data_IF_948742235539
#
_entry.id   IF_948742235539
#
_cell.length_a   1.000
_cell.length_b   1.000
_cell.length_c   1.000
_cell.angle_alpha   90.00
_cell.angle_beta   90.00
_cell.angle_gamma   90.00
#
_symmetry.space_group_name_H-M   'P 1'
#
loop_
_entity.id
_entity.type
_entity.pdbx_description
1 polymer ?
#
# COMPACT_ATOMS: atom_id res chain seq x y z
N UNK A 1 15.85 7.94 -1.43
CA UNK A 1 14.79 7.58 -2.18
C UNK A 1 14.79 6.41 -1.42
N UNK A 2 15.61 5.30 -0.88
CA UNK A 2 15.76 4.11 0.23
C UNK A 2 14.46 4.34 1.04
N UNK A 3 15.52 5.52 1.83
CA UNK A 3 14.22 5.72 3.35
C UNK A 3 13.08 5.55 3.01
N UNK A 4 12.59 6.28 2.43
CA UNK A 4 11.02 7.02 1.75
C UNK A 4 10.41 5.16 1.24
N UNK A 5 10.85 4.43 0.23
CA UNK A 5 10.33 3.54 0.52
C UNK A 5 10.06 2.13 1.44
N UNK A 6 11.32 2.19 2.27
CA UNK A 6 11.19 1.78 3.65
C UNK A 6 10.15 1.85 4.82
N UNK A 7 10.04 3.29 5.15
CA UNK A 7 8.96 4.22 5.98
C UNK A 7 7.82 3.24 5.32
N UNK A 8 7.59 3.38 3.78
CA UNK A 8 6.05 3.51 3.41
C UNK A 8 5.88 1.89 3.51
N UNK A 9 6.90 0.66 3.24
CA UNK A 9 6.62 -0.26 3.48
C UNK A 9 5.99 -0.70 4.99
N UNK A 10 7.19 -0.26 5.86
CA UNK A 10 6.51 -0.25 7.67
C UNK A 10 4.87 0.48 7.67
N UNK A 11 4.72 1.39 7.11
CA UNK A 11 3.55 2.24 7.39
C UNK A 11 2.43 1.10 6.62
N UNK A 12 2.49 0.02 5.69
CA UNK A 12 1.82 -0.22 4.65
C UNK A 12 1.44 -1.99 5.70
N UNK A 13 2.41 -2.23 6.30
CA UNK A 13 2.77 -3.74 7.23
C UNK A 13 1.94 -3.51 8.31
N UNK A 14 1.97 -2.07 9.00
CA UNK A 14 1.03 -1.52 10.27
C UNK A 14 -0.60 -1.57 9.72
N UNK A 15 -0.97 -0.68 8.35
CA UNK A 15 -1.94 -0.70 7.88
C UNK A 15 -2.38 -2.70 7.48
N UNK A 16 -1.84 -3.68 6.81
CA UNK A 16 -2.07 -4.96 6.74
C UNK A 16 -2.78 -5.18 8.19
N UNK A 17 -1.89 -5.02 9.52
CA UNK A 17 -2.31 -5.79 10.37
C UNK A 17 -3.43 -5.04 11.27
N UNK A 18 -3.94 -3.72 10.77
CA UNK A 18 -4.72 -2.99 11.28
C UNK A 18 -6.35 -3.31 10.81
N UNK A 19 -6.12 -3.49 9.59
CA UNK A 19 -6.88 -3.26 8.84
C UNK A 19 -7.79 -5.14 8.24
N UNK A 20 -6.88 -5.86 8.17
CA UNK A 20 -7.19 -6.96 7.38
C UNK A 20 -6.82 -7.94 8.85
N UNK A 21 -5.98 -7.78 9.93
CA UNK A 21 -5.55 -8.31 10.97
C UNK A 21 -4.77 -9.26 10.55
N UNK A 22 -3.55 -8.73 9.53
CA UNK A 22 -2.69 -9.86 8.55
C UNK A 22 -1.35 -9.11 8.61
N UNK A 23 -0.50 -9.97 9.24
CA UNK A 23 1.00 -9.68 9.15
C UNK A 23 1.56 -9.94 8.02
N UNK A 24 1.96 -9.06 6.82
CA UNK A 24 2.86 -9.56 5.71
C UNK A 24 4.11 -9.10 5.89
N UNK A 25 5.26 -9.63 5.45
CA UNK A 25 6.63 -9.52 5.53
C UNK A 25 6.72 -8.18 4.67
N UNK A 26 7.38 -7.19 4.84
CA UNK A 26 7.83 -5.88 3.84
C UNK A 26 8.15 -6.43 2.17
N UNK A 27 8.96 -7.98 2.50
CA UNK A 27 9.30 -8.35 1.01
C UNK A 27 8.30 -8.75 0.27
N UNK A 28 6.79 -8.99 0.89
CA UNK A 28 5.98 -9.00 -0.23
C UNK A 28 5.26 -7.58 -0.83
N UNK A 29 5.69 -7.20 0.02
CA UNK A 29 5.24 -5.84 -0.49
C UNK A 29 6.00 -5.00 -1.84
N UNK A 30 5.77 -4.64 -3.00
CA UNK A 30 6.26 -4.49 -4.32
C UNK A 30 5.41 -3.18 -4.18
N UNK A 31 6.29 -2.30 -3.60
CA UNK A 31 6.37 -0.87 -4.31
C UNK A 31 7.31 -0.76 -5.95
N UNK A 32 6.50 0.25 -6.48
CA UNK A 32 7.02 0.91 -7.58
C UNK A 32 7.15 2.08 -8.24
N UNK A 33 8.07 2.90 -8.75
CA UNK A 33 8.14 3.95 -9.24
C UNK A 33 6.05 4.54 -10.25
N UNK A 34 5.73 5.39 -9.81
CA UNK A 34 4.22 5.53 -10.62
C UNK A 34 4.76 6.41 -11.59
N UNK A 35 4.08 5.80 -12.47
CA UNK A 35 4.18 5.80 -14.47
C UNK A 35 4.38 7.45 -14.10
N UNK A 36 4.62 8.17 -15.28
CA UNK A 36 4.35 9.68 -15.40
C UNK A 36 2.83 10.32 -15.26
N UNK A 37 2.02 9.30 -15.96
CA UNK A 37 0.64 9.29 -16.02
C UNK A 37 -0.05 9.30 -15.00
N UNK A 38 0.47 9.07 -14.40
CA UNK A 38 -0.57 9.20 -12.67
C UNK A 38 0.30 10.41 -11.47
N UNK A 39 -0.82 10.75 -10.59
CA UNK A 39 -0.31 11.23 -9.71
C UNK A 39 0.26 10.22 -8.40
N UNK A 40 1.33 10.82 -7.84
CA UNK A 40 2.05 9.68 -6.69
C UNK A 40 3.89 9.51 -6.97
N UNK A 41 4.23 9.07 -6.04
CA UNK A 41 5.74 8.71 -5.70
C UNK A 41 5.62 7.51 -6.20
N UNK A 42 5.00 6.78 -5.31
CA UNK A 42 5.03 5.05 -5.75
C UNK A 42 3.36 4.17 -5.92
N UNK A 43 3.35 3.55 -6.60
CA UNK A 43 2.07 1.94 -6.72
C UNK A 43 2.79 1.02 -5.79
N UNK A 44 1.58 0.54 -5.15
CA UNK A 44 2.01 -0.75 -4.59
C UNK A 44 0.93 -1.83 -5.60
N UNK A 45 1.87 -2.57 -5.73
CA UNK A 45 0.76 -3.48 -6.55
C UNK A 45 0.07 -5.07 -5.73
N UNK A 46 -1.04 -4.80 -5.47
CA UNK A 46 -2.02 -4.87 -4.63
C UNK A 46 -2.98 -6.36 -5.33
N UNK A 47 -2.21 -6.92 -6.67
CA UNK A 47 -2.51 -8.57 -7.24
C UNK A 47 -2.14 -9.30 -6.33
N UNK A 48 -0.63 -9.60 -5.87
CA UNK A 48 -0.46 -10.70 -5.20
C UNK A 48 -0.85 -10.58 -3.96
N UNK A 49 -1.22 -10.04 -3.12
CA UNK A 49 -1.81 -9.73 -1.94
C UNK A 49 -3.50 -10.31 -1.41
N UNK A 50 -4.14 -9.98 -2.90
CA UNK A 50 -5.74 -11.17 -2.71
C UNK A 50 -5.70 -12.26 -2.37
N UNK A 51 -4.79 -12.93 -2.49
CA UNK A 51 -5.02 -14.15 -1.76
C UNK A 51 -4.30 -14.20 -0.35
N UNK A 52 -4.05 -13.04 0.16
CA UNK A 52 -3.46 -13.38 1.99
C UNK A 52 -4.65 -12.28 2.62
N UNK A 53 -5.73 -11.77 1.79
CA UNK A 53 -6.48 -10.74 2.03
C UNK A 53 -7.91 -11.37 1.78
N UNK A 54 -8.13 -12.35 1.50
CA UNK A 54 -9.37 -13.02 0.60
C UNK A 54 -10.10 -11.44 -0.22
N UNK A 55 -9.69 -10.56 -0.48
CA UNK A 55 -10.03 -9.61 -1.22
C UNK A 55 -9.35 -8.83 -2.69
N UNK A 56 -10.75 -8.63 -3.41
CA UNK A 56 -10.18 -7.87 -4.69
C UNK A 56 -9.13 -6.83 -4.66
N UNK A 57 -7.83 -6.74 -5.73
CA UNK A 57 -7.20 -5.40 -5.60
C UNK A 57 -7.66 -3.95 -5.75
N UNK A 58 -8.73 -3.87 -5.84
CA UNK A 58 -9.01 -2.80 -5.75
C UNK A 58 -9.58 -2.26 -4.12
N UNK A 59 -10.48 -2.93 -3.50
CA UNK A 59 -11.13 -3.06 -2.13
C UNK A 59 -9.46 -3.13 -1.37
N UNK A 60 -8.65 -3.77 -1.29
CA UNK A 60 -7.12 -3.51 -0.72
C UNK A 60 -6.37 -2.40 -0.78
N UNK A 61 -6.66 -1.88 -2.36
CA UNK A 61 -5.79 -0.68 -2.10
C UNK A 61 -6.32 0.58 -1.84
N UNK A 62 -7.52 0.39 -1.76
CA UNK A 62 -9.01 1.52 -1.05
C UNK A 62 -8.52 1.10 0.67
N UNK A 63 -8.84 0.02 1.10
CA UNK A 63 -9.04 -0.06 2.50
C UNK A 63 -7.34 0.30 3.32
N UNK A 64 -5.98 -0.11 2.39
CA UNK A 64 -4.46 0.24 2.99
C UNK A 64 -4.51 1.54 2.80
N UNK A 65 -5.30 2.59 1.44
CA UNK A 65 -4.72 3.62 1.01
C UNK A 65 -5.64 4.92 2.12
N UNK A 66 -7.18 4.33 2.71
CA UNK A 66 -7.41 4.91 3.71
C UNK A 66 -6.85 4.90 4.98
N UNK A 67 -6.27 4.12 5.43
CA UNK A 67 -5.95 3.82 6.56
C UNK A 67 -4.13 4.89 6.60
N UNK A 68 -3.45 4.36 5.81
CA UNK A 68 -2.35 5.30 5.28
C UNK A 68 -2.24 6.66 5.39
N UNK A 69 -3.35 6.85 4.75
CA UNK A 69 -3.68 8.57 4.39
C UNK A 69 -3.91 9.06 6.11
N UNK A 70 -4.66 8.15 6.73
CA UNK A 70 -5.19 8.74 8.15
C UNK A 70 -3.87 8.53 9.16
N UNK A 71 -3.02 7.76 9.01
CA UNK A 71 -2.17 7.46 9.95
C UNK A 71 -0.38 7.71 9.36
N UNK A 72 -0.39 7.86 8.71
CA UNK A 72 0.90 7.89 7.98
C UNK A 72 1.05 9.24 7.73
N UNK A 73 1.93 10.05 8.04
CA UNK A 73 2.18 11.23 7.72
C UNK A 73 3.04 12.04 6.37
N UNK A 74 3.66 10.70 6.01
CA UNK A 74 4.39 10.76 4.75
C UNK A 74 3.28 10.36 3.51
N UNK A 75 2.26 10.22 3.70
CA UNK A 75 1.25 9.59 2.64
C UNK A 75 0.00 10.70 2.59
N UNK A 76 0.19 11.83 2.05
CA UNK A 76 -0.41 12.67 1.43
C UNK A 76 -2.34 12.69 0.43
N UNK A 77 -2.14 10.98 -0.05
CA UNK A 77 -3.44 10.85 -0.77
C UNK A 77 -3.28 9.21 -1.81
N UNK A 78 -3.82 9.08 -2.08
CA UNK A 78 -4.00 7.66 -2.72
C UNK A 78 -4.91 7.73 -3.82
N UNK A 79 -4.39 7.14 -4.41
CA UNK A 79 -5.61 6.41 -5.87
C UNK A 79 -5.41 5.50 -6.45
N UNK A 80 -6.78 4.30 -6.18
CA UNK A 80 -7.10 3.39 -6.78
C UNK A 80 -6.78 2.82 -8.02
N UNK A 81 -5.91 2.31 -9.07
CA UNK A 81 -6.39 2.63 -10.60
C UNK A 81 -6.88 1.16 -11.11
N UNK A 82 -7.55 0.73 -12.37
CA UNK A 82 -8.06 -0.50 -12.30
C UNK A 82 -7.54 -0.26 -14.27
#
# INVERSE_FOLDING_TARGET
>A
MQQLEQNLKTALQAAAQAVFTQEIPTASLVLQPTRKDFAGSFTLVTFPLTKAFGKGPEQIGQALGEWLTAHAPAVRGYNVVK
#
